data_IF_119257453465
#
_entry.id   IF_119257453465
#
_cell.length_a   1.000
_cell.length_b   1.000
_cell.length_c   1.000
_cell.angle_alpha   90.00
_cell.angle_beta   90.00
_cell.angle_gamma   90.00
#
_symmetry.space_group_name_H-M   'P 1'
#
loop_
_entity.id
_entity.type
_entity.pdbx_description
1 polymer ?
#
# COMPACT_ATOMS: atom_id res chain seq x y z
N UNK A 1 -39.38 -17.96 -40.39
CA UNK A 1 -38.64 -17.61 -39.50
C UNK A 1 -37.40 -17.99 -38.80
N UNK A 2 -36.65 -16.88 -39.55
CA UNK A 2 -35.29 -17.47 -39.65
C UNK A 2 -34.49 -16.90 -38.17
N UNK A 3 -33.47 -17.48 -38.02
CA UNK A 3 -32.79 -17.50 -36.70
C UNK A 3 -31.32 -17.14 -37.50
N UNK A 4 -31.21 -15.87 -36.85
CA UNK A 4 -29.88 -15.34 -37.04
C UNK A 4 -28.83 -15.64 -36.04
N UNK A 5 -27.60 -16.38 -36.30
CA UNK A 5 -26.91 -16.85 -35.18
C UNK A 5 -25.49 -15.90 -35.42
N UNK A 6 -25.32 -15.21 -34.07
CA UNK A 6 -24.62 -14.39 -33.74
C UNK A 6 -23.14 -14.98 -33.76
N UNK A 7 -22.32 -15.48 -34.90
CA UNK A 7 -20.74 -16.05 -34.76
C UNK A 7 -20.09 -14.53 -34.10
N UNK A 8 -20.09 -15.03 -32.68
CA UNK A 8 -18.85 -13.99 -31.79
C UNK A 8 -17.46 -14.75 -32.35
N UNK A 9 -16.75 -13.34 -33.05
CA UNK A 9 -15.14 -13.35 -33.18
C UNK A 9 -14.60 -13.70 -32.22
N UNK A 10 -13.66 -14.61 -31.99
CA UNK A 10 -12.94 -14.51 -30.80
C UNK A 10 -11.25 -14.46 -31.23
N UNK A 11 -11.16 -13.11 -31.44
CA UNK A 11 -9.81 -12.44 -31.65
C UNK A 11 -8.78 -13.54 -30.82
N UNK A 12 -8.08 -14.49 -31.05
CA UNK A 12 -7.06 -15.33 -30.44
C UNK A 12 -5.82 -14.38 -30.95
N UNK A 13 -5.63 -13.01 -30.36
CA UNK A 13 -3.61 -12.36 -30.05
C UNK A 13 -3.28 -13.95 -29.64
N UNK A 14 -2.67 -14.39 -30.86
CA UNK A 14 -1.47 -15.02 -31.02
C UNK A 14 -0.52 -14.33 -30.44
N UNK A 15 0.07 -14.25 -29.05
CA UNK A 15 2.00 -13.96 -29.34
C UNK A 15 2.67 -14.34 -30.10
N UNK A 16 2.65 -14.53 -31.28
CA UNK A 16 4.02 -14.67 -31.69
C UNK A 16 5.31 -14.08 -31.14
N UNK A 17 6.05 -14.38 -30.62
CA UNK A 17 7.26 -13.45 -30.38
C UNK A 17 7.74 -13.18 -31.77
N UNK A 18 7.70 -11.66 -32.06
CA UNK A 18 8.55 -10.97 -32.74
C UNK A 18 9.93 -11.44 -32.43
N UNK A 19 10.54 -11.93 -33.64
CA UNK A 19 11.88 -11.52 -33.72
C UNK A 19 12.05 -10.25 -33.84
N UNK A 20 11.83 -9.41 -33.31
CA UNK A 20 12.34 -7.88 -33.27
C UNK A 20 13.61 -8.38 -34.02
N UNK A 21 14.31 -7.78 -35.05
CA UNK A 21 15.29 -7.29 -35.18
C UNK A 21 16.15 -6.47 -34.61
N UNK A 22 17.24 -7.03 -34.13
CA UNK A 22 18.24 -5.98 -32.97
C UNK A 22 17.98 -4.41 -33.19
N UNK A 23 17.31 -3.32 -32.47
CA UNK A 23 16.98 -2.49 -32.50
C UNK A 23 18.66 -1.49 -32.79
N UNK A 24 19.07 -1.31 -33.71
CA UNK A 24 20.41 -0.47 -34.16
C UNK A 24 20.54 0.93 -32.70
N UNK A 25 19.44 0.78 -32.16
CA UNK A 25 19.78 1.94 -31.18
C UNK A 25 18.48 2.35 -30.18
N UNK A 26 19.01 0.61 -29.37
CA UNK A 26 18.11 0.60 -27.87
C UNK A 26 17.24 1.17 -27.65
N UNK A 27 16.55 1.92 -26.52
CA UNK A 27 16.51 2.77 -25.74
C UNK A 27 17.35 2.65 -24.58
N UNK A 28 18.16 3.20 -23.87
CA UNK A 28 19.04 3.48 -22.73
C UNK A 28 18.49 3.59 -21.50
N UNK A 29 17.14 2.76 -21.21
CA UNK A 29 16.78 2.38 -20.66
C UNK A 29 17.18 1.41 -19.50
N UNK A 30 17.63 1.79 -17.86
CA UNK A 30 17.91 0.60 -17.17
C UNK A 30 16.67 0.60 -16.25
N UNK A 31 16.41 -0.86 -16.13
CA UNK A 31 14.72 -1.57 -15.35
C UNK A 31 14.98 -2.09 -14.09
N UNK A 32 14.93 -1.72 -13.10
CA UNK A 32 14.66 -2.23 -11.94
C UNK A 32 13.83 -2.55 -10.90
N UNK A 33 13.73 -3.18 -9.77
CA UNK A 33 12.41 -3.45 -8.95
C UNK A 33 13.01 -3.13 -7.58
N UNK A 34 12.39 -2.62 -6.82
CA UNK A 34 12.43 -2.02 -4.91
C UNK A 34 12.44 -3.29 -4.22
N UNK A 35 11.57 -4.45 -4.78
CA UNK A 35 11.75 -5.73 -3.97
C UNK A 35 11.43 -6.56 -4.54
N UNK A 36 11.25 -7.83 -4.50
CA UNK A 36 10.72 -8.66 -4.96
C UNK A 36 9.54 -9.05 -4.00
N UNK A 37 8.39 -9.21 -4.95
CA UNK A 37 7.00 -9.23 -4.58
C UNK A 37 6.76 -10.75 -3.76
N UNK A 38 6.08 -10.86 -2.80
CA UNK A 38 5.17 -11.88 -2.55
C UNK A 38 4.07 -12.00 -2.04
N UNK A 39 3.28 -13.39 -2.89
CA UNK A 39 1.81 -13.49 -3.03
C UNK A 39 0.87 -12.91 -1.45
N UNK A 40 -0.16 -11.81 -1.51
CA UNK A 40 -0.88 -12.22 -0.03
C UNK A 40 -2.26 -12.73 -0.74
N UNK A 41 -3.24 -12.68 0.07
CA UNK A 41 -4.41 -12.81 -0.21
C UNK A 41 -5.46 -11.45 0.37
N UNK A 42 -5.82 -10.78 -0.65
CA UNK A 42 -6.16 -9.57 -0.40
C UNK A 42 -7.89 -9.51 -0.35
N UNK A 43 -9.06 -9.86 0.24
CA UNK A 43 -10.35 -9.96 -0.38
C UNK A 43 -10.98 -11.46 -1.21
N UNK A 44 -10.12 -12.25 -0.44
CA UNK A 44 -9.95 -13.27 -1.19
C UNK A 44 -9.41 -13.46 -2.81
N UNK A 45 -8.60 -12.59 -3.22
CA UNK A 45 -7.61 -12.46 -4.61
C UNK A 45 -6.58 -12.85 -4.22
N UNK A 46 -5.72 -13.55 -4.87
CA UNK A 46 -4.07 -13.54 -4.47
C UNK A 46 -3.39 -12.13 -5.53
N UNK A 47 -2.85 -11.60 -4.74
CA UNK A 47 -1.98 -10.18 -5.43
C UNK A 47 -0.65 -10.27 -5.28
N UNK A 48 -0.18 -9.66 -6.11
CA UNK A 48 1.37 -9.80 -6.15
C UNK A 48 1.41 -7.91 -6.10
N UNK A 49 2.04 -7.16 -5.61
CA UNK A 49 2.52 -6.12 -4.82
C UNK A 49 4.05 -5.39 -5.55
N UNK A 50 4.23 -4.48 -5.89
CA UNK A 50 5.45 -4.20 -6.47
C UNK A 50 6.38 -2.90 -7.17
N UNK A 51 7.14 -2.37 -6.99
CA UNK A 51 7.36 -1.10 -7.57
C UNK A 51 8.74 -1.41 -8.64
N UNK A 52 8.49 -0.66 -10.09
CA UNK A 52 9.30 -1.05 -10.78
C UNK A 52 10.06 -0.07 -11.13
N UNK A 53 11.09 0.41 -10.90
CA UNK A 53 12.13 1.75 -11.27
C UNK A 53 12.38 1.86 -12.82
N UNK A 54 12.54 2.62 -13.38
CA UNK A 54 12.86 2.70 -14.99
C UNK A 54 13.72 4.19 -14.99
N UNK A 55 15.05 4.37 -15.68
CA UNK A 55 15.99 5.27 -15.35
C UNK A 55 16.84 5.33 -16.64
N UNK A 56 16.32 6.82 -16.94
CA UNK A 56 16.92 6.75 -18.65
C UNK A 56 18.58 7.49 -18.24
N UNK A 57 19.15 6.64 -19.27
CA UNK A 57 20.73 6.63 -19.09
C UNK A 57 21.16 7.28 -20.59
N UNK A 58 20.43 7.90 -20.90
CA UNK A 58 20.39 8.60 -22.23
C UNK A 58 20.37 10.53 -21.85
N UNK A 59 20.53 11.26 -23.16
CA UNK A 59 19.71 12.41 -22.78
C UNK A 59 18.43 12.78 -23.72
N UNK A 60 17.87 11.53 -24.69
CA UNK A 60 16.94 11.36 -25.07
C UNK A 60 16.04 11.05 -23.92
N UNK A 61 14.60 11.96 -24.41
CA UNK A 61 13.24 11.72 -23.65
C UNK A 61 12.06 11.05 -24.65
N UNK A 62 11.90 9.54 -23.68
CA UNK A 62 11.01 8.77 -23.77
C UNK A 62 9.45 8.91 -23.24
N UNK A 63 8.59 8.87 -23.65
CA UNK A 63 7.36 8.36 -23.04
C UNK A 63 6.62 6.96 -22.56
N UNK A 64 6.53 6.48 -21.82
CA UNK A 64 6.39 5.21 -21.41
C UNK A 64 4.95 5.28 -21.93
N UNK A 65 4.46 3.98 -23.05
CA UNK A 65 3.13 3.91 -23.51
C UNK A 65 2.54 3.23 -23.22
N UNK A 66 3.04 1.55 -22.70
CA UNK A 66 2.76 0.69 -22.06
C UNK A 66 3.41 -0.45 -21.01
N UNK A 67 2.90 -0.77 -20.46
CA UNK A 67 3.73 -1.62 -19.08
C UNK A 67 3.52 -2.65 -19.85
N UNK A 68 3.42 -4.22 -20.27
CA UNK A 68 2.69 -5.52 -19.83
C UNK A 68 3.84 -6.37 -18.54
N UNK A 69 2.82 -7.13 -17.92
CA UNK A 69 3.31 -7.98 -17.29
C UNK A 69 2.77 -9.29 -17.31
N UNK A 70 3.42 -10.29 -17.63
CA UNK A 70 3.26 -11.92 -17.40
C UNK A 70 3.24 -12.55 -16.19
N UNK A 71 2.75 -13.17 -15.79
CA UNK A 71 2.53 -14.21 -13.98
C UNK A 71 1.96 -15.58 -14.62
N UNK A 72 2.93 -16.63 -15.34
CA UNK A 72 2.48 -17.95 -15.77
C UNK A 72 1.32 -17.56 -16.84
N UNK A 73 0.55 -17.82 -16.45
CA UNK A 73 -0.60 -17.27 -17.62
C UNK A 73 -1.49 -16.61 -17.47
N UNK A 74 -1.66 -15.46 -16.37
CA UNK A 74 -1.97 -14.65 -16.31
C UNK A 74 -1.26 -13.45 -17.15
N UNK A 75 -1.87 -12.24 -17.66
CA UNK A 75 -1.03 -11.47 -18.52
C UNK A 75 -1.71 -9.90 -18.28
N UNK A 76 -1.29 -9.07 -18.29
CA UNK A 76 -1.52 -8.02 -17.25
C UNK A 76 -1.01 -6.29 -18.57
N UNK A 77 -1.56 -5.50 -18.92
CA UNK A 77 -1.49 -4.62 -20.24
C UNK A 77 -1.75 -3.64 -19.18
N UNK A 78 -1.34 -2.21 -18.85
CA UNK A 78 -1.14 -1.37 -18.43
C UNK A 78 -0.87 0.04 -19.18
N UNK A 79 -1.93 0.70 -19.68
CA UNK A 79 -1.55 1.84 -20.42
C UNK A 79 -2.66 2.89 -20.55
N UNK A 80 -2.25 4.04 -21.13
CA UNK A 80 -3.42 5.53 -21.06
C UNK A 80 -3.04 5.80 -19.57
N UNK A 81 -4.55 6.20 -19.65
CA UNK A 81 -4.29 6.92 -17.99
C UNK A 81 -4.25 6.32 -16.56
N UNK A 82 -4.49 4.92 -16.83
CA UNK A 82 -4.46 3.84 -15.87
C UNK A 82 -2.80 3.75 -15.39
N UNK A 83 -2.33 3.72 -16.61
CA UNK A 83 -0.85 3.93 -16.63
C UNK A 83 -0.20 4.83 -15.49
N UNK A 84 -0.53 5.95 -16.43
CA UNK A 84 -0.47 7.75 -15.67
C UNK A 84 -0.81 7.60 -14.09
N UNK A 85 -1.67 6.77 -13.74
CA UNK A 85 -2.00 7.34 -12.75
C UNK A 85 -1.02 6.28 -11.72
N UNK A 86 -0.17 5.64 -12.04
CA UNK A 86 0.49 4.73 -11.24
C UNK A 86 1.89 4.77 -11.26
N UNK A 87 2.35 6.00 -12.22
CA UNK A 87 3.71 6.10 -12.21
C UNK A 87 3.55 7.56 -11.92
N UNK A 88 4.87 7.64 -10.96
CA UNK A 88 5.49 9.02 -10.02
C UNK A 88 7.14 9.30 -10.71
N UNK A 89 7.62 10.69 -10.83
CA UNK A 89 8.42 10.94 -11.65
C UNK A 89 9.36 11.35 -10.31
N UNK A 90 10.93 10.62 -10.35
CA UNK A 90 11.49 11.44 -8.99
C UNK A 90 12.11 12.51 -9.05
N UNK A 91 11.99 13.15 -7.83
CA UNK A 91 12.35 14.47 -7.28
C UNK A 91 10.61 15.32 -7.91
N UNK A 92 9.70 15.03 -7.98
CA UNK A 92 8.61 15.68 -8.22
C UNK A 92 7.31 15.50 -7.30
N UNK A 93 8.06 15.20 -5.97
CA UNK A 93 7.21 15.18 -4.92
C UNK A 93 6.80 16.42 -4.44
N UNK A 94 5.06 16.48 -4.40
CA UNK A 94 4.17 17.67 -3.89
C UNK A 94 4.62 18.75 -4.87
N UNK A 95 4.72 18.33 -5.90
CA UNK A 95 4.05 18.98 -7.17
C UNK A 95 2.63 18.58 -7.80
N UNK A 96 1.72 19.97 -7.70
CA UNK A 96 0.15 19.66 -8.56
C UNK A 96 0.43 18.30 -9.07
N UNK A 97 -0.14 17.93 -8.71
CA UNK A 97 -1.03 16.30 -10.02
C UNK A 97 -1.62 17.17 -11.47
N UNK A 98 -0.57 17.91 -11.72
CA UNK A 98 -0.94 18.21 -13.04
C UNK A 98 -0.86 17.66 -14.45
N UNK A 99 0.03 16.09 -14.53
CA UNK A 99 0.15 15.40 -15.32
C UNK A 99 0.30 14.32 -15.09
N UNK A 100 -0.23 13.60 -15.13
CA UNK A 100 -0.69 12.44 -15.51
C UNK A 100 1.06 11.80 -16.51
N UNK A 101 2.05 11.96 -16.30
CA UNK A 101 3.21 12.28 -16.96
C UNK A 101 3.77 10.79 -17.08
N UNK A 102 3.92 10.38 -18.55
CA UNK A 102 4.69 9.34 -18.59
C UNK A 102 6.00 9.18 -18.97
N UNK A 103 6.36 10.62 -18.72
CA UNK A 103 7.55 10.89 -19.35
C UNK A 103 8.50 10.28 -18.60
N UNK A 104 9.37 10.24 -19.25
CA UNK A 104 11.20 9.58 -18.91
C UNK A 104 12.23 10.25 -19.44
N UNK A 105 12.38 11.84 -19.00
CA UNK A 105 13.50 12.62 -19.50
C UNK A 105 14.92 12.04 -19.27
N UNK A 106 15.90 12.34 -19.89
CA UNK A 106 17.20 12.56 -19.92
C UNK A 106 17.75 12.41 -18.31
N UNK A 107 18.54 11.64 -17.95
CA UNK A 107 19.21 11.67 -16.62
C UNK A 107 17.67 11.42 -15.50
N UNK A 108 16.49 11.14 -15.75
CA UNK A 108 15.87 10.81 -14.51
C UNK A 108 15.07 9.78 -14.49
N UNK A 109 14.40 9.31 -13.46
CA UNK A 109 13.24 8.05 -13.29
C UNK A 109 12.45 8.54 -12.96
N UNK A 110 11.43 7.15 -13.44
CA UNK A 110 10.07 7.02 -12.64
C UNK A 110 9.65 5.98 -12.10
N UNK A 111 8.96 6.16 -10.82
CA UNK A 111 8.28 4.35 -10.38
C UNK A 111 7.12 4.35 -10.94
N UNK A 112 7.12 3.31 -11.42
CA UNK A 112 5.99 2.36 -11.81
C UNK A 112 4.84 1.32 -10.62
N UNK A 113 4.01 2.04 -9.85
CA UNK A 113 3.90 1.15 -8.63
C UNK A 113 2.68 -0.15 -9.54
N UNK A 114 3.28 -0.94 -9.28
CA UNK A 114 1.91 -2.64 -9.68
C UNK A 114 1.71 -2.98 -8.95
N UNK A 115 0.21 -3.68 -9.76
CA UNK A 115 -0.12 -4.34 -8.67
C UNK A 115 -1.08 -5.25 -9.14
N UNK A 116 -0.53 -6.71 -9.22
CA UNK A 116 -1.32 -8.04 -10.22
C UNK A 116 -2.40 -8.48 -9.48
N UNK A 117 -3.60 -8.61 -9.65
CA UNK A 117 -4.87 -9.24 -9.44
C UNK A 117 -4.79 -10.84 -10.11
N UNK A 118 -4.12 -11.81 -9.40
CA UNK A 118 -4.33 -13.11 -9.78
C UNK A 118 -5.58 -14.25 -9.87
N UNK A 119 -6.46 -13.32 -9.18
CA UNK A 119 -7.98 -14.31 -8.77
C UNK A 119 -7.28 -15.33 -8.15
N UNK A 120 -7.84 -16.29 -8.46
CA UNK A 120 -7.51 -17.42 -7.67
C UNK A 120 -6.43 -18.45 -7.84
N UNK A 121 -5.93 -17.74 -9.14
CA UNK A 121 -4.57 -18.18 -9.11
C UNK A 121 -3.18 -18.02 -8.82
N UNK A 122 -2.43 -19.29 -8.50
CA UNK A 122 -1.29 -19.65 -7.61
C UNK A 122 0.00 -18.58 -8.03
N UNK A 123 0.55 -17.84 -7.87
CA UNK A 123 1.86 -16.92 -8.10
C UNK A 123 2.60 -17.95 -9.01
N UNK A 124 2.92 -17.43 -9.54
CA UNK A 124 4.18 -17.74 -10.34
C UNK A 124 5.85 -17.54 -9.84
N UNK A 125 6.45 -18.00 -10.24
CA UNK A 125 7.83 -17.95 -9.36
C UNK A 125 8.44 -16.29 -10.09
N UNK A 126 8.10 -16.37 -11.57
CA UNK A 126 8.92 -15.20 -11.85
C UNK A 126 7.43 -14.37 -12.80
N UNK A 127 7.81 -13.39 -12.92
CA UNK A 127 6.84 -12.10 -13.39
C UNK A 127 8.12 -11.78 -15.10
N UNK A 128 7.71 -11.69 -15.96
CA UNK A 128 7.84 -11.40 -17.64
C UNK A 128 7.54 -10.41 -17.50
N UNK A 129 8.29 -8.90 -17.90
CA UNK A 129 7.88 -7.48 -18.35
C UNK A 129 8.09 -7.04 -19.47
N UNK A 130 7.20 -6.31 -20.51
CA UNK A 130 7.82 -5.83 -21.58
C UNK A 130 7.29 -4.34 -21.82
N UNK A 131 8.04 -2.93 -21.50
CA UNK A 131 8.08 -1.94 -21.65
C UNK A 131 7.80 -1.21 -22.96
N UNK A 132 6.65 -0.66 -23.27
CA UNK A 132 6.28 -0.17 -24.66
C UNK A 132 6.54 1.07 -24.33
N UNK A 133 7.93 2.16 -25.37
CA UNK A 133 8.02 3.47 -25.04
C UNK A 133 8.21 4.03 -26.60
N UNK A 134 7.87 5.60 -26.54
CA UNK A 134 7.99 6.24 -27.81
C UNK A 134 9.18 7.34 -27.43
N UNK A 135 9.54 7.71 -28.40
CA UNK A 135 11.02 8.46 -28.52
C UNK A 135 10.31 9.79 -28.58
N UNK A 136 11.22 11.13 -28.75
CA UNK A 136 10.52 11.95 -29.36
C UNK A 136 10.54 12.59 -30.91
N UNK A 137 10.83 11.25 -31.50
CA UNK A 137 10.56 11.32 -33.79
C UNK A 137 9.25 10.18 -33.36
N UNK A 138 8.10 9.72 -32.25
CA UNK A 138 7.22 9.30 -32.41
C UNK A 138 7.85 7.14 -32.97
N UNK A 139 8.89 7.77 -32.86
CA UNK A 139 9.00 5.75 -32.89
C UNK A 139 9.32 5.05 -32.05
N UNK A 140 8.38 3.76 -32.22
CA UNK A 140 7.48 2.95 -31.08
C UNK A 140 9.18 2.00 -30.88
N UNK A 141 9.65 1.88 -29.46
CA UNK A 141 10.42 0.71 -28.92
C UNK A 141 9.98 -0.31 -27.75
N UNK A 142 10.43 -1.37 -27.45
CA UNK A 142 9.98 -2.34 -27.17
C UNK A 142 11.24 -2.50 -25.84
N UNK A 143 11.43 -2.64 -24.46
CA UNK A 143 12.66 -3.05 -23.42
C UNK A 143 11.91 -3.74 -22.88
N UNK A 144 13.02 -5.07 -22.32
CA UNK A 144 12.36 -6.15 -22.44
C UNK A 144 13.04 -7.01 -20.78
N UNK A 145 13.23 -6.23 -19.70
CA UNK A 145 14.22 -6.25 -18.66
C UNK A 145 14.23 -7.64 -18.09
N UNK A 146 15.16 -8.62 -17.53
CA UNK A 146 15.46 -9.49 -17.22
C UNK A 146 14.03 -9.82 -15.85
N UNK A 147 13.22 -11.16 -15.88
CA UNK A 147 12.75 -11.71 -15.23
C UNK A 147 12.18 -11.25 -13.86
N UNK A 148 11.59 -10.73 -13.16
CA UNK A 148 11.83 -10.34 -11.47
C UNK A 148 10.93 -11.63 -10.62
N UNK A 149 11.77 -12.20 -10.05
CA UNK A 149 11.61 -13.17 -9.30
C UNK A 149 10.70 -12.83 -8.22
N UNK A 150 9.94 -14.11 -8.39
CA UNK A 150 8.66 -14.04 -7.31
C UNK A 150 9.26 -14.51 -5.52
N UNK A 151 8.68 -13.93 -4.74
CA UNK A 151 9.30 -14.58 -3.25
C UNK A 151 8.25 -15.56 -3.28
N UNK A 152 9.27 -17.16 -2.17
CA UNK A 152 8.33 -18.15 -2.33
C UNK A 152 7.86 -18.42 -1.09
N UNK A 153 8.13 -16.86 -0.31
CA UNK A 153 7.66 -16.70 1.43
C UNK A 153 5.78 -16.54 1.46
N UNK A 154 5.30 -17.10 2.66
CA UNK A 154 4.36 -17.03 2.94
C UNK A 154 4.40 -15.37 3.19
N UNK A 155 2.51 -15.06 3.28
CA UNK A 155 2.43 -14.00 4.24
C UNK A 155 2.76 -14.78 5.85
N UNK A 156 2.82 -13.40 6.42
CA UNK A 156 3.33 -13.61 7.83
C UNK A 156 1.50 -13.48 8.19
N UNK A 157 1.01 -15.03 9.45
CA UNK A 157 -0.25 -14.26 9.77
C UNK A 157 -0.32 -14.01 11.70
N UNK A 158 -1.00 -12.72 11.12
CA UNK A 158 -0.91 -12.87 12.87
C UNK A 158 -2.49 -12.21 13.32
N UNK A 159 -2.63 -11.80 14.51
CA UNK A 159 -4.03 -12.04 15.13
C UNK A 159 -4.36 -10.40 14.78
N UNK A 160 -5.92 -9.82 15.37
CA UNK A 160 -6.01 -8.93 14.37
C UNK A 160 -5.81 -7.71 15.77
N UNK A 161 -5.18 -6.28 15.63
CA UNK A 161 -4.53 -5.63 16.26
C UNK A 161 -5.53 -4.61 17.22
N UNK A 162 -6.86 -4.99 16.77
CA UNK A 162 -7.84 -4.49 17.47
C UNK A 162 -9.34 -5.02 17.55
N UNK A 163 -9.97 -4.76 18.42
CA UNK A 163 -11.51 -5.07 18.05
C UNK A 163 -12.75 -4.71 18.20
N UNK A 164 -13.63 -4.84 17.21
CA UNK A 164 -14.94 -4.55 17.23
C UNK A 164 -15.04 -4.16 15.49
N UNK A 165 -15.48 -2.83 15.05
CA UNK A 165 -15.68 -2.46 13.53
C UNK A 165 -15.10 -1.82 13.54
N UNK A 166 -13.99 -1.43 12.33
CA UNK A 166 -12.93 -0.68 11.91
C UNK A 166 -13.31 -0.52 10.00
N UNK A 167 -12.80 0.57 9.53
CA UNK A 167 -12.40 0.65 8.52
C UNK A 167 -10.97 0.21 8.49
N UNK A 168 -10.35 0.05 7.13
CA UNK A 168 -9.10 -0.86 6.58
C UNK A 168 -8.65 0.80 5.83
N UNK A 169 -8.20 2.04 6.57
CA UNK A 169 -7.77 3.05 5.39
C UNK A 169 -6.59 3.03 4.97
N UNK A 170 -6.30 3.25 3.40
CA UNK A 170 -5.31 3.61 2.68
C UNK A 170 -4.63 2.14 3.06
N UNK A 171 -5.23 1.03 3.02
CA UNK A 171 -4.50 -0.36 2.49
C UNK A 171 -3.95 -0.71 1.44
N UNK A 172 -3.41 -2.08 0.96
CA UNK A 172 -2.86 -2.27 0.03
C UNK A 172 -3.71 -1.86 -1.38
N UNK A 173 -3.44 -0.90 -2.15
CA UNK A 173 -4.12 -0.07 -3.40
C UNK A 173 -3.16 0.21 -4.19
N UNK A 174 -3.80 0.67 -5.91
CA UNK A 174 -2.80 1.63 -6.72
C UNK A 174 -3.51 2.79 -6.99
N UNK A 175 -4.32 3.42 -6.31
CA UNK A 175 -4.81 4.68 -6.55
C UNK A 175 -3.87 5.65 -6.80
N UNK A 176 -4.09 6.54 -7.20
CA UNK A 176 -2.76 7.76 -7.38
C UNK A 176 -2.75 8.58 -6.44
N UNK A 177 -3.42 8.24 -5.69
CA UNK A 177 -3.70 9.16 -3.79
C UNK A 177 -3.52 8.59 -2.95
N UNK A 178 -3.06 6.66 -3.12
CA UNK A 178 -2.47 6.29 -1.98
C UNK A 178 -1.19 6.32 -1.91
N UNK A 179 -1.30 6.57 -0.23
CA UNK A 179 -0.58 7.43 0.67
C UNK A 179 0.89 6.70 0.57
N UNK A 180 0.75 5.28 1.49
CA UNK A 180 1.32 4.40 1.77
C UNK A 180 2.02 3.85 0.90
N UNK A 181 1.28 3.41 -0.65
CA UNK A 181 2.09 2.64 -1.52
C UNK A 181 3.01 3.77 -1.76
N UNK A 182 2.72 4.61 -1.88
CA UNK A 182 3.57 5.80 -2.58
C UNK A 182 4.62 6.64 -1.87
N UNK A 183 5.02 6.13 -0.62
CA UNK A 183 5.90 6.86 0.21
C UNK A 183 7.07 5.86 0.31
N UNK A 184 7.54 5.91 -1.13
CA UNK A 184 9.54 5.54 -1.24
C UNK A 184 10.10 6.71 -1.24
N UNK A 185 11.24 6.40 -0.11
CA UNK A 185 12.28 7.35 1.03
C UNK A 185 13.47 6.74 0.45
N UNK A 186 14.57 7.29 1.00
CA UNK A 186 15.87 7.45 0.80
C UNK A 186 16.88 7.41 1.60
N UNK A 187 16.93 6.31 2.76
CA UNK A 187 17.91 6.71 3.94
C UNK A 187 19.06 5.56 3.63
N UNK A 188 20.33 6.14 4.17
CA UNK A 188 21.63 5.48 3.91
C UNK A 188 21.91 4.85 2.52
N UNK A 189 20.91 5.71 1.55
CA UNK A 189 21.94 5.64 0.32
C UNK A 189 20.73 4.16 -0.72
N UNK A 190 19.31 3.68 0.21
CA UNK A 190 19.07 2.60 -0.48
C UNK A 190 17.29 3.60 -0.36
N UNK A 191 17.03 3.07 -1.73
CA UNK A 191 15.46 3.39 -1.52
C UNK A 191 14.63 2.48 -0.98
N UNK A 192 14.02 2.97 0.10
CA UNK A 192 12.49 2.02 1.02
C UNK A 192 11.15 2.21 0.68
N UNK A 193 10.31 1.18 0.89
CA UNK A 193 8.96 1.17 0.89
C UNK A 193 8.32 0.53 2.07
N UNK A 194 8.66 0.76 3.23
CA UNK A 194 8.36 0.11 4.45
C UNK A 194 6.52 0.25 4.47
N UNK A 195 5.72 1.31 4.46
CA UNK A 195 4.37 1.61 4.67
C UNK A 195 4.05 0.40 3.21
N UNK A 196 4.53 -0.14 2.58
CA UNK A 196 3.94 -1.37 1.24
C UNK A 196 2.56 -1.72 1.80
N UNK A 197 2.65 -2.54 2.36
CA UNK A 197 1.51 -2.99 3.70
C UNK A 197 0.67 -2.39 4.67
N UNK A 198 0.94 -0.91 4.74
CA UNK A 198 0.54 -0.77 6.21
C UNK A 198 -1.06 -0.52 5.72
N UNK A 199 -1.98 0.27 7.11
CA UNK A 199 -3.05 0.02 6.60
C UNK A 199 -3.74 1.18 8.47
N UNK A 200 -4.45 2.15 7.99
CA UNK A 200 -4.81 2.77 8.52
C UNK A 200 -6.21 2.54 9.44
N UNK A 201 -6.15 1.99 10.40
CA UNK A 201 -7.26 1.85 11.38
C UNK A 201 -8.05 2.80 11.59
N UNK A 202 -9.47 2.85 11.18
CA UNK A 202 -10.25 3.89 12.00
C UNK A 202 -11.19 3.44 12.19
N UNK A 203 -12.30 3.85 13.96
CA UNK A 203 -13.37 3.37 14.11
C UNK A 203 -14.36 4.20 13.59
N UNK A 204 -15.71 3.27 13.13
CA UNK A 204 -17.29 3.98 12.54
C UNK A 204 -17.63 3.74 13.40
N UNK A 205 -19.10 4.24 13.43
CA UNK A 205 -20.22 4.24 14.35
C UNK A 205 -21.19 4.69 13.52
N UNK A 206 -22.59 4.26 13.65
CA UNK A 206 -23.77 4.82 13.13
C UNK A 206 -24.33 5.61 14.24
N UNK A 207 -24.50 6.99 13.96
CA UNK A 207 -25.11 8.36 14.66
C UNK A 207 -26.41 8.87 13.79
N UNK A 208 -27.28 8.52 14.96
CA UNK A 208 -28.53 9.08 14.08
C UNK A 208 -28.90 8.56 12.58
N UNK A 209 -28.57 7.24 12.25
CA UNK A 209 -28.99 6.75 11.11
C UNK A 209 -27.86 6.90 9.88
N UNK A 210 -26.58 7.48 10.50
CA UNK A 210 -25.61 8.27 9.52
C UNK A 210 -24.51 7.04 9.88
N UNK A 211 -23.21 6.64 9.62
CA UNK A 211 -22.21 6.52 9.67
C UNK A 211 -21.46 7.30 9.47
N UNK A 212 -20.47 7.51 10.65
CA UNK A 212 -19.37 8.35 10.70
C UNK A 212 -18.18 8.28 11.41
N UNK A 213 -17.07 8.46 11.38
CA UNK A 213 -16.06 8.20 12.49
C UNK A 213 -15.86 9.18 13.86
N UNK A 214 -16.54 10.39 14.00
CA UNK A 214 -16.58 11.17 14.98
C UNK A 214 -17.93 11.60 14.98
N UNK A 215 -18.01 11.95 16.32
CA UNK A 215 -19.51 12.94 17.03
C UNK A 215 -18.73 13.75 17.85
N UNK A 216 -18.98 15.18 17.30
CA UNK A 216 -18.86 16.19 18.23
C UNK A 216 -17.71 17.36 17.55
N UNK A 217 -16.92 18.25 17.83
CA UNK A 217 -16.09 19.14 17.08
C UNK A 217 -15.37 18.14 16.76
N UNK A 218 -14.69 18.28 15.36
CA UNK A 218 -13.80 17.96 14.29
C UNK A 218 -12.31 17.54 15.17
N UNK A 219 -12.31 19.43 15.89
CA UNK A 219 -10.97 19.37 16.42
C UNK A 219 -10.50 18.33 17.37
N UNK A 220 -10.71 18.23 17.83
CA UNK A 220 -10.94 17.59 19.24
C UNK A 220 -10.69 15.98 19.10
N UNK A 221 -9.15 15.71 19.55
CA UNK A 221 -9.30 13.98 19.15
C UNK A 221 -9.97 12.83 19.90
N UNK A 222 -10.79 13.31 21.34
CA UNK A 222 -12.21 12.62 22.10
C UNK A 222 -13.19 12.61 21.43
N UNK A 223 -13.48 13.45 20.12
CA UNK A 223 -14.57 13.59 19.49
C UNK A 223 -14.41 12.18 18.34
N UNK A 224 -13.36 11.28 18.19
CA UNK A 224 -13.00 10.29 17.05
C UNK A 224 -13.42 8.87 18.09
N UNK A 225 -14.38 8.08 17.50
CA UNK A 225 -14.61 6.79 17.90
C UNK A 225 -13.28 5.84 18.42
N UNK A 226 -12.40 6.19 17.45
CA UNK A 226 -10.97 4.95 17.90
C UNK A 226 -10.38 5.44 18.28
N UNK A 227 -10.45 6.59 19.10
CA UNK A 227 -9.40 7.31 20.14
C UNK A 227 -9.44 6.95 21.47
N UNK A 228 -8.83 6.56 21.90
CA UNK A 228 -8.35 5.82 23.45
C UNK A 228 -8.63 4.44 23.41
N UNK A 229 -9.14 3.86 21.96
CA UNK A 229 -9.20 2.43 22.04
C UNK A 229 -8.23 1.52 22.16
N UNK A 230 -8.32 0.01 22.86
CA UNK A 230 -6.82 -0.23 23.21
C UNK A 230 -6.36 -0.93 22.18
N UNK A 231 -5.00 -0.95 21.50
CA UNK A 231 -4.00 -1.69 20.54
C UNK A 231 -3.70 -3.30 21.11
N UNK A 232 -3.41 -3.86 20.63
CA UNK A 232 -3.43 -5.07 20.98
C UNK A 232 -2.17 -6.06 19.59
N UNK A 233 -1.09 -6.54 20.74
CA UNK A 233 -0.11 -6.95 19.81
C UNK A 233 -0.63 -8.47 19.10
N UNK A 234 -0.40 -8.35 17.91
CA UNK A 234 -0.48 -8.98 17.34
C UNK A 234 -0.10 -10.74 17.36
N UNK A 235 1.37 -10.67 17.54
CA UNK A 235 2.06 -11.86 18.16
C UNK A 235 2.72 -11.24 19.27
N UNK A 236 3.43 -12.57 19.34
CA UNK A 236 4.61 -12.57 20.62
C UNK A 236 5.57 -12.60 20.15
N UNK A 237 6.65 -11.48 20.45
CA UNK A 237 7.45 -11.22 20.35
C UNK A 237 8.36 -10.18 21.45
N UNK A 238 9.37 -9.41 21.05
CA UNK A 238 10.19 -8.41 21.83
C UNK A 238 9.70 -7.09 21.71
N UNK A 239 10.09 -6.30 22.31
CA UNK A 239 9.74 -4.62 21.97
C UNK A 239 11.29 -4.47 21.75
N UNK A 240 11.63 -3.82 20.80
CA UNK A 240 12.96 -3.41 20.18
C UNK A 240 12.68 -1.91 19.54
N UNK A 241 11.88 -1.52 19.83
CA UNK A 241 11.78 0.52 19.82
C UNK A 241 10.29 0.51 20.58
N UNK A 242 10.63 1.49 20.99
CA UNK A 242 9.03 2.40 21.25
C UNK A 242 9.22 3.99 21.59
N UNK A 243 8.13 5.10 21.58
CA UNK A 243 8.81 6.28 21.80
C UNK A 243 7.25 6.51 22.86
N UNK A 244 6.89 7.56 23.52
CA UNK A 244 5.62 7.74 24.29
C UNK A 244 5.95 9.28 24.91
N UNK A 245 5.48 10.11 25.29
CA UNK A 245 4.87 11.36 25.62
C UNK A 245 4.70 12.44 24.31
N UNK A 246 5.01 12.29 23.71
CA UNK A 246 4.98 13.11 22.18
C UNK A 246 3.80 13.86 22.47
N UNK A 247 3.29 14.98 22.27
CA UNK A 247 2.17 15.79 21.95
C UNK A 247 1.12 15.30 21.40
N UNK A 248 -0.07 15.45 21.15
CA UNK A 248 -0.68 14.87 19.86
C UNK A 248 -1.52 15.92 19.15
N UNK A 249 -1.20 15.87 18.13
CA UNK A 249 -1.99 17.00 17.29
C UNK A 249 -3.59 17.17 16.98
N UNK A 250 -4.23 18.22 16.47
CA UNK A 250 -5.29 19.24 16.77
C UNK A 250 -5.49 18.53 15.22
N UNK A 251 -6.92 17.55 15.35
CA UNK A 251 -7.21 17.00 14.08
C UNK A 251 -7.65 18.00 12.85
N UNK A 252 -7.42 17.67 11.40
CA UNK A 252 -7.84 18.28 10.18
C UNK A 252 -6.66 19.94 10.77
N UNK A 253 -5.84 20.04 11.63
CA UNK A 253 -5.00 21.11 11.56
C UNK A 253 -3.58 21.05 10.54
N UNK A 254 -3.57 22.35 10.09
CA UNK A 254 -2.45 22.54 9.00
C UNK A 254 -1.11 22.46 9.39
N UNK A 255 -1.32 22.30 11.10
CA UNK A 255 0.29 22.06 11.64
C UNK A 255 -0.01 21.48 12.90
N UNK A 256 1.56 20.51 12.71
CA UNK A 256 1.89 19.34 13.40
C UNK A 256 1.88 19.56 15.17
N UNK A 257 1.49 19.12 15.99
CA UNK A 257 2.09 19.37 17.43
C UNK A 257 4.05 19.72 17.43
N UNK A 258 4.44 19.33 17.16
CA UNK A 258 6.17 18.98 16.92
C UNK A 258 6.20 19.12 15.37
N UNK A 259 7.58 20.00 14.63
CA UNK A 259 7.81 19.43 13.46
C UNK A 259 8.30 17.76 13.41
N UNK A 260 7.93 17.50 11.71
CA UNK A 260 8.05 16.26 11.78
C UNK A 260 9.45 16.13 11.37
N UNK A 261 10.03 14.82 11.57
CA UNK A 261 11.31 14.89 11.05
C UNK A 261 11.41 12.79 11.04
N UNK A 262 11.99 12.41 10.17
CA UNK A 262 12.19 11.21 10.03
C UNK A 262 12.16 10.08 11.26
N UNK A 263 13.08 10.32 12.46
CA UNK A 263 12.94 9.77 13.64
C UNK A 263 11.55 9.71 14.49
N UNK A 264 10.83 10.86 13.91
CA UNK A 264 9.21 10.94 15.01
C UNK A 264 8.11 11.44 14.27
N UNK A 265 8.01 10.58 12.82
CA UNK A 265 7.30 10.40 12.12
C UNK A 265 6.08 9.76 12.77
N UNK A 266 6.54 8.33 13.20
CA UNK A 266 5.57 7.59 13.73
C UNK A 266 4.70 7.91 15.09
N UNK A 267 5.30 8.99 15.69
CA UNK A 267 4.66 9.37 17.04
C UNK A 267 4.99 9.02 18.37
N UNK A 268 4.12 8.55 19.29
CA UNK A 268 4.37 7.47 20.31
C UNK A 268 4.06 6.15 19.22
N UNK A 269 4.74 5.13 19.66
CA UNK A 269 4.69 3.86 19.28
C UNK A 269 5.66 3.03 19.91
N UNK A 270 5.26 1.53 19.26
CA UNK A 270 5.87 0.27 19.92
C UNK A 270 6.10 -0.28 18.68
N UNK A 271 7.62 -0.69 18.46
CA UNK A 271 7.73 -1.61 17.40
C UNK A 271 8.62 -3.25 18.35
N UNK A 272 7.72 -4.21 18.02
CA UNK A 272 7.83 -5.74 18.10
C UNK A 272 8.57 -6.87 17.22
N UNK A 273 9.69 -6.94 17.71
CA UNK A 273 10.78 -8.07 16.84
C UNK A 273 10.19 -9.58 17.03
N UNK A 274 8.91 -9.82 16.03
CA UNK A 274 8.32 -11.16 16.01
C UNK A 274 9.07 -12.49 15.45
N UNK A 275 9.85 -11.96 14.55
CA UNK A 275 11.03 -13.12 14.10
C UNK A 275 12.02 -12.53 13.64
N UNK A 276 13.03 -13.26 13.19
CA UNK A 276 14.32 -12.53 12.61
C UNK A 276 13.87 -11.53 11.58
N UNK A 277 14.08 -10.82 11.30
CA UNK A 277 13.94 -8.90 10.20
C UNK A 277 12.67 -9.40 10.00
N UNK A 278 11.68 -9.73 11.02
CA UNK A 278 10.58 -9.15 11.05
C UNK A 278 9.76 -8.87 11.91
N UNK A 279 9.54 -6.80 11.88
CA UNK A 279 9.48 -6.01 12.79
C UNK A 279 7.76 -5.53 12.76
N UNK A 280 7.00 -5.84 14.01
CA UNK A 280 5.39 -4.88 13.79
C UNK A 280 5.46 -4.23 14.23
N UNK A 281 5.19 -2.84 13.30
CA UNK A 281 5.01 -1.58 13.93
C UNK A 281 3.54 -0.98 14.42
N UNK A 282 3.27 -0.07 15.38
CA UNK A 282 2.13 0.34 16.24
C UNK A 282 2.52 1.65 16.30
N UNK A 283 1.82 2.91 15.69
CA UNK A 283 1.93 4.19 15.22
C UNK A 283 0.92 4.93 15.69
N UNK A 284 1.08 6.19 16.20
CA UNK A 284 0.28 7.20 16.56
C UNK A 284 -0.41 7.21 17.84
N UNK A 285 0.44 6.29 18.75
CA UNK A 285 -0.23 5.94 20.15
C UNK A 285 -0.69 7.95 20.76
N UNK A 286 -1.24 7.26 21.71
CA UNK A 286 -1.88 8.23 22.87
C UNK A 286 -0.52 8.29 23.87
N UNK A 287 -0.06 9.56 24.07
CA UNK A 287 0.66 9.91 25.20
C UNK A 287 0.32 9.32 26.51
N UNK A 288 1.31 8.73 27.36
CA UNK A 288 0.98 8.19 28.45
C UNK A 288 0.54 7.28 28.16
N UNK A 289 0.62 6.32 27.52
CA UNK A 289 -0.69 4.78 27.20
C UNK A 289 0.24 3.86 27.11
N UNK A 290 1.56 3.71 26.47
CA UNK A 290 3.12 2.77 26.00
C UNK A 290 3.04 2.01 27.40
N UNK A 291 2.82 0.94 27.55
CA UNK A 291 3.07 -0.19 28.48
C UNK A 291 4.13 -0.90 28.24
N UNK A 292 5.16 -0.93 27.32
CA UNK A 292 6.23 -1.83 27.43
C UNK A 292 7.17 -0.65 26.98
N UNK A 293 8.53 -1.42 27.53
CA UNK A 293 9.85 -0.91 27.17
C UNK A 293 11.08 -1.23 26.17
N UNK A 294 11.61 -1.32 25.70
CA UNK A 294 12.71 -1.83 24.86
C UNK A 294 13.30 -3.11 26.00
N UNK A 295 13.17 -4.54 25.28
CA UNK A 295 13.73 -5.29 25.92
C UNK A 295 12.53 -6.52 26.76
N UNK A 296 11.40 -5.89 26.73
CA UNK A 296 10.16 -6.54 27.46
C UNK A 296 9.99 -7.22 26.25
N UNK A 297 9.29 -8.54 26.58
CA UNK A 297 8.61 -9.75 25.78
C UNK A 297 6.78 -9.09 25.81
N UNK A 298 6.08 -9.26 25.01
CA UNK A 298 4.71 -9.00 24.85
C UNK A 298 4.38 -10.41 24.11
N UNK A 299 3.05 -10.55 24.71
CA UNK A 299 2.10 -12.23 24.17
C UNK A 299 1.03 -11.59 22.61
N UNK A 300 0.22 -12.13 22.18
CA UNK A 300 -0.71 -11.98 21.19
C UNK A 300 -1.52 -11.63 22.27
N UNK A 301 -2.03 -10.45 22.55
CA UNK A 301 -3.45 -9.75 22.97
C UNK A 301 -3.10 -9.02 23.93
N UNK A 302 -1.77 -8.47 24.48
CA UNK A 302 -1.13 -7.94 25.46
C UNK A 302 -1.56 -6.30 24.83
N UNK A 303 -2.14 -5.43 25.66
CA UNK A 303 -2.32 -4.22 25.09
C UNK A 303 -1.09 -3.49 25.35
N UNK A 304 -0.82 -2.66 23.89
CA UNK A 304 0.84 -2.12 24.20
C UNK A 304 0.45 -1.00 24.47
N UNK A 305 -0.62 -0.29 24.08
CA UNK A 305 -1.27 1.07 24.46
C UNK A 305 -2.57 1.30 23.75
N UNK A 306 -2.87 2.72 23.37
CA UNK A 306 -4.03 3.18 23.32
C UNK A 306 -4.21 4.02 21.78
N UNK A 307 -4.94 4.00 20.68
CA UNK A 307 -4.96 5.12 19.75
C UNK A 307 -4.73 6.17 19.78
N UNK A 308 -4.39 6.97 19.50
CA UNK A 308 -3.73 8.62 19.54
C UNK A 308 -3.58 8.92 17.91
N UNK A 309 -3.43 11.11 18.60
CA UNK A 309 -3.03 11.06 17.05
C UNK A 309 -1.97 12.04 17.01
N UNK A 310 -0.83 11.18 17.67
CA UNK A 310 1.22 11.84 17.55
C UNK A 310 1.70 11.53 15.99
N UNK A 311 2.56 12.13 15.92
CA UNK A 311 3.28 12.08 14.98
C UNK A 311 3.18 12.57 13.25
N UNK A 312 2.95 11.74 12.24
CA UNK A 312 2.72 12.05 11.28
C UNK A 312 1.29 12.09 11.21
N UNK A 313 0.53 12.23 11.84
CA UNK A 313 -1.07 11.91 11.82
C UNK A 313 -1.89 13.05 11.54
N UNK A 314 -2.40 13.03 11.10
CA UNK A 314 -4.02 14.64 10.79
C UNK A 314 -5.39 13.89 11.78
N UNK A 315 -5.53 12.78 11.98
CA UNK A 315 -6.70 12.59 12.44
C UNK A 315 -6.34 11.54 13.15
N UNK A 316 -7.12 10.96 14.21
CA UNK A 316 -6.95 9.55 15.35
C UNK A 316 -6.84 8.52 14.70
N UNK A 317 -5.76 7.47 14.50
CA UNK A 317 -5.75 6.61 14.25
C UNK A 317 -4.78 5.52 14.87
N UNK A 318 -4.76 3.85 14.31
CA UNK A 318 -3.97 3.16 14.63
C UNK A 318 -3.43 3.02 13.01
N UNK A 319 -2.30 3.53 12.75
CA UNK A 319 -1.46 2.99 11.84
C UNK A 319 -0.36 1.23 12.27
N UNK A 320 -0.35 0.68 11.40
CA UNK A 320 0.15 -0.97 11.40
C UNK A 320 0.86 -1.04 10.16
N UNK A 321 2.02 -1.37 10.23
CA UNK A 321 2.49 -2.52 9.52
C UNK A 321 3.58 -3.26 9.89
N UNK A 322 3.60 -4.28 8.88
CA UNK A 322 4.77 -5.00 9.16
C UNK A 322 6.72 -4.86 8.48
N UNK A 323 7.59 -5.01 8.74
CA UNK A 323 8.62 -4.49 7.66
C UNK A 323 9.99 -5.30 8.09
N UNK A 324 10.93 -6.06 7.38
CA UNK A 324 12.00 -6.11 7.10
C UNK A 324 13.17 -5.31 8.55
N UNK A 325 13.06 -4.44 8.64
CA UNK A 325 13.87 -3.29 9.53
C UNK A 325 13.04 -2.54 10.75
N UNK A 326 13.20 -2.36 11.86
CA UNK A 326 12.61 -1.45 12.88
C UNK A 326 12.40 -0.38 13.11
N UNK A 327 12.48 0.16 11.82
CA UNK A 327 12.01 1.47 11.39
C UNK A 327 11.00 1.76 10.82
N UNK A 328 10.25 2.61 11.03
CA UNK A 328 8.61 3.09 10.36
C UNK A 328 8.91 3.43 9.35
N UNK A 329 10.12 4.00 8.56
CA UNK A 329 10.04 4.87 7.29
C UNK A 329 11.22 3.65 6.47
N UNK A 330 12.30 3.49 7.16
CA UNK A 330 13.72 3.22 6.59
C UNK A 330 13.58 1.29 6.66
N UNK A 331 12.73 0.45 5.66
CA UNK A 331 12.62 -0.53 5.55
C UNK A 331 11.43 -1.18 4.28
N UNK A 332 11.77 -2.15 4.17
CA UNK A 332 10.77 -2.96 2.88
C UNK A 332 9.38 -3.24 3.78
N UNK A 333 8.44 -2.97 3.72
CA UNK A 333 6.85 -3.76 3.87
C UNK A 333 7.21 -5.24 3.89
N UNK A 334 6.70 -6.15 4.74
CA UNK A 334 6.53 -7.50 4.63
C UNK A 334 4.69 -7.61 4.14
N UNK A 335 4.47 -8.43 3.43
CA UNK A 335 3.08 -8.89 3.37
C UNK A 335 2.75 -9.92 4.85
N UNK A 336 1.65 -9.55 5.45
CA UNK A 336 1.00 -10.49 6.42
C UNK A 336 -0.41 -10.52 6.07
N UNK A 337 -1.51 -11.34 7.09
CA UNK A 337 -2.63 -11.73 6.67
C UNK A 337 -3.00 -11.68 8.23
N UNK A 338 -4.43 -11.48 8.29
CA UNK A 338 -5.06 -11.77 9.69
C UNK A 338 -5.79 -12.63 9.55
N UNK A 339 -5.24 -13.61 10.91
CA UNK A 339 -5.79 -15.24 11.20
C UNK A 339 -7.35 -15.52 10.96
N UNK A 340 -8.44 -14.25 11.34
CA UNK A 340 -9.76 -14.16 10.94
C UNK A 340 -10.35 -12.44 11.47
N UNK A 341 -11.51 -12.42 11.12
CA UNK A 341 -12.40 -11.55 10.96
C UNK A 341 -13.22 -11.58 10.42
N UNK A 342 -14.02 -10.53 9.41
CA UNK A 342 -15.24 -10.35 8.59
C UNK A 342 -14.93 -9.18 7.91
N UNK A 343 -15.31 -8.87 6.79
CA UNK A 343 -15.40 -7.92 5.88
C UNK A 343 -16.28 -7.60 4.99
N UNK A 344 -17.10 -6.49 4.77
CA UNK A 344 -17.62 -6.00 4.04
C UNK A 344 -16.91 -5.23 2.69
N UNK A 345 -17.63 -5.39 1.35
CA UNK A 345 -16.64 -4.37 0.38
C UNK A 345 -16.56 -3.05 1.12
N UNK A 346 -15.84 -2.25 -0.10
CA UNK A 346 -14.98 -1.10 0.18
C UNK A 346 -16.38 -0.16 0.30
N UNK A 347 -16.22 0.66 1.33
CA UNK A 347 -17.01 2.14 1.42
C UNK A 347 -16.26 2.82 0.44
N UNK A 348 -16.71 4.09 0.18
CA UNK A 348 -16.68 4.93 -0.81
C UNK A 348 -16.46 5.76 0.17
N UNK A 349 -15.28 5.78 1.24
CA UNK A 349 -14.57 6.64 2.05
C UNK A 349 -13.61 7.80 1.30
N UNK A 350 -13.84 8.75 1.59
CA UNK A 350 -12.51 9.63 1.69
C UNK A 350 -12.16 9.79 2.92
N UNK A 351 -11.58 8.95 3.76
CA UNK A 351 -11.33 9.49 5.18
C UNK A 351 -10.46 10.54 5.63
N UNK A 352 -9.75 11.46 4.14
CA UNK A 352 -9.46 12.42 4.51
C UNK A 352 -9.99 13.68 4.08
N UNK A 353 -11.41 13.41 4.37
CA UNK A 353 -12.25 14.21 4.17
C UNK A 353 -13.19 14.80 5.59
N UNK A 354 -13.03 16.29 5.63
CA UNK A 354 -13.76 16.22 7.28
C UNK A 354 -15.27 15.86 7.22
N UNK A 355 -15.97 16.28 6.31
CA UNK A 355 -17.36 15.66 5.54
C UNK A 355 -17.74 14.38 5.55
N UNK A 356 -18.77 14.07 6.47
CA UNK A 356 -18.97 12.62 6.54
C UNK A 356 -18.76 11.53 5.98
N UNK A 357 -17.87 10.78 6.31
CA UNK A 357 -17.68 9.55 5.79
C UNK A 357 -19.48 9.10 4.81
N UNK A 358 -19.07 8.82 3.19
CA UNK A 358 -20.59 8.69 2.63
C UNK A 358 -20.31 6.78 2.59
N UNK A 359 -21.10 6.27 3.48
CA UNK A 359 -21.41 5.01 3.26
C UNK A 359 -22.45 4.66 2.34
N UNK A 360 -21.75 3.88 1.09
CA UNK A 360 -22.69 3.63 0.16
C UNK A 360 -23.20 2.13 1.02
N UNK A 361 -24.08 1.46 0.02
CA UNK A 361 -24.86 0.44 0.44
C UNK A 361 -24.04 -0.42 1.09
N UNK A 362 -23.99 -1.43 2.24
CA UNK A 362 -22.69 -2.21 2.80
C UNK A 362 -23.41 -3.35 2.12
N UNK A 363 -22.35 -4.10 1.28
CA UNK A 363 -22.31 -5.71 0.90
C UNK A 363 -23.11 -6.32 2.44
N UNK A 364 -22.72 -7.61 1.80
CA UNK A 364 -22.88 -8.76 3.11
C UNK A 364 -21.81 -9.55 3.30
N UNK A 365 -21.70 -8.95 4.74
CA UNK A 365 -20.21 -9.56 5.20
C UNK A 365 -19.95 -10.94 4.89
N UNK A 366 -18.61 -11.04 4.85
CA UNK A 366 -17.59 -12.09 4.22
C UNK A 366 -16.88 -12.45 5.35
N UNK A 367 -17.10 -13.76 6.45
CA UNK A 367 -15.65 -13.71 6.98
C UNK A 367 -14.83 -14.51 6.24
N UNK A 368 -13.53 -13.93 7.38
CA UNK A 368 -12.06 -14.74 6.23
C UNK A 368 -11.00 -15.03 7.46
N UNK A 369 -10.10 -15.61 6.42
CA UNK A 369 -9.16 -16.53 7.51
C UNK A 369 -7.97 -16.46 6.34
N UNK A 370 -7.00 -15.95 7.18
CA UNK A 370 -5.40 -15.58 6.49
C UNK A 370 -6.21 -14.94 5.11
N UNK A 371 -6.19 -13.53 5.33
CA UNK A 371 -6.93 -12.59 4.04
C UNK A 371 -6.08 -11.09 5.11
N UNK A 372 -6.25 -10.87 3.51
CA UNK A 372 -5.84 -8.90 4.06
C UNK A 372 -7.06 -8.20 3.56
N UNK A 373 -7.52 -7.46 4.31
CA UNK A 373 -8.41 -6.45 3.83
C UNK A 373 -7.93 -5.39 3.02
N UNK A 374 -9.23 -4.87 2.12
CA UNK A 374 -9.47 -4.40 1.13
C UNK A 374 -9.73 -2.95 1.00
N UNK A 375 -8.89 -2.05 0.05
CA UNK A 375 -9.10 -1.01 0.45
C UNK A 375 -10.47 -0.29 1.07
N UNK A 376 -10.18 0.60 2.34
CA UNK A 376 -12.10 0.91 2.67
C UNK A 376 -12.56 -0.14 2.73
N UNK A 377 -12.18 -1.32 3.44
CA UNK A 377 -13.44 -2.64 3.64
C UNK A 377 -13.55 -1.91 5.23
N UNK A 378 -14.94 -2.35 5.50
CA UNK A 378 -15.43 -2.59 6.59
C UNK A 378 -15.14 -4.03 7.35
N UNK A 379 -14.29 -3.94 8.02
CA UNK A 379 -13.92 -4.69 8.60
C UNK A 379 -14.48 -4.85 10.29
N UNK A 380 -14.76 -6.64 11.03
CA UNK A 380 -15.11 -6.78 12.00
C UNK A 380 -14.19 -7.60 12.54
N UNK A 381 -13.59 -7.68 13.70
CA UNK A 381 -12.93 -8.08 14.73
C UNK A 381 -13.36 -8.64 15.67
N UNK A 382 -13.16 -10.07 15.84
CA UNK A 382 -13.52 -10.76 17.33
C UNK A 382 -12.95 -10.28 18.61
#
# INVERSE_FOLDING_TARGET
MASARLLTLCFLVFFTTPLFASDPHPPQLNVSFLARPAPIVQDGSTRLVYEMVITNFSNNKYVLDAVEAKAGTAQFTFGGSALAGMTVRLGAWGQPEGAADRTIDGGRSVIVFLLLDLGNSKAASTIEHMLQVVDEKGDAHAVVPAPLVVSNENPIVVSPPLRGDWIAGDSVNNRPDAAHRRAVLVDGGHAWLAQRYAIDWVQYQTVDGVRTTWKGPEDRNDSYFCYNQPIYSVATGKVVDMADGLPENVPHSAKYAIAIEFNNAAGNHVVVEIAPNRYVLYAHMRPGTVQFKVGDMVKVGDILGHVGNTGSSTEPHLHMHIDDQPSFLAGNGVPYEFTQGSESGPVNANVSSPTAISFGPIGPQRPFTNDYPAENALVTFK
#
